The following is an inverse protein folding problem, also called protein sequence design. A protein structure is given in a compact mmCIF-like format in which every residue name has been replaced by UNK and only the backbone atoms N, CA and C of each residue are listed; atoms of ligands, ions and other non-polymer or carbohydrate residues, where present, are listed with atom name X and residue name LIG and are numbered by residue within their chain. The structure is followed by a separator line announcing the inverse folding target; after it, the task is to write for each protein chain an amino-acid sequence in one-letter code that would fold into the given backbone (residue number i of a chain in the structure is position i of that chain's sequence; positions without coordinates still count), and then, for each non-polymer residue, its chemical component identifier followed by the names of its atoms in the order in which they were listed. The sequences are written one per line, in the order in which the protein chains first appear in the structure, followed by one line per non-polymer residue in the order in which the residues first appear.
data_IF_093961857298
#
_entry.id   IF_093961857298
#
_cell.length_a   1.000
_cell.length_b   1.000
_cell.length_c   1.000
_cell.angle_alpha   90.00
_cell.angle_beta   90.00
_cell.angle_gamma   90.00
#
_symmetry.space_group_name_H-M   'P 1'
#
loop_
_entity.id
_entity.type
_entity.pdbx_description
1 polymer ?
#
# COMPACT_ATOMS: atom_id res chain seq x y z
N UNK A 1 22.42 -36.36 7.39
CA UNK A 1 21.65 -35.54 8.51
C UNK A 1 21.28 -33.97 7.64
N UNK A 2 20.12 -33.75 6.92
CA UNK A 2 20.04 -32.43 6.34
C UNK A 2 19.53 -31.15 7.26
N UNK A 3 19.95 -30.23 7.23
CA UNK A 3 19.85 -29.11 7.96
C UNK A 3 18.55 -28.67 7.55
N UNK A 4 17.96 -28.56 8.84
CA UNK A 4 16.55 -27.86 9.37
C UNK A 4 16.87 -26.40 9.63
N UNK A 5 16.69 -25.79 8.47
CA UNK A 5 16.95 -24.04 8.87
C UNK A 5 16.29 -23.50 7.83
N UNK A 6 15.66 -23.50 6.93
CA UNK A 6 14.64 -22.95 5.92
C UNK A 6 13.88 -22.19 6.53
N UNK A 7 13.65 -21.39 7.62
CA UNK A 7 12.46 -20.65 7.99
C UNK A 7 12.41 -19.41 7.22
N UNK A 8 11.58 -19.72 6.18
CA UNK A 8 11.27 -18.82 4.91
C UNK A 8 11.62 -17.02 5.91
N UNK A 9 12.40 -16.55 5.76
CA UNK A 9 13.19 -15.19 6.37
C UNK A 9 11.24 -14.14 5.54
N UNK A 10 10.26 -14.20 6.67
CA UNK A 10 8.92 -13.27 6.16
C UNK A 10 10.43 -12.20 6.12
N UNK A 11 9.94 -11.94 4.46
CA UNK A 11 10.60 -10.46 3.97
C UNK A 11 9.25 -9.30 4.52
N UNK A 12 10.35 -8.16 4.90
CA UNK A 12 8.92 -7.28 5.64
C UNK A 12 8.25 -6.99 4.37
N UNK A 13 6.78 -6.85 4.45
CA UNK A 13 5.62 -5.79 3.74
C UNK A 13 6.38 -4.76 2.95
N UNK A 14 6.44 -4.51 1.72
CA UNK A 14 6.15 -3.36 1.25
C UNK A 14 5.49 -2.48 1.83
N UNK A 15 6.45 -1.17 2.02
CA UNK A 15 5.68 0.35 2.32
C UNK A 15 6.14 1.26 1.68
N UNK A 16 5.19 2.15 1.68
CA UNK A 16 5.61 3.59 0.93
C UNK A 16 4.81 4.77 1.47
N UNK A 17 5.11 5.86 1.05
CA UNK A 17 4.64 7.06 1.48
C UNK A 17 3.77 7.50 0.86
N UNK A 18 2.97 8.57 0.74
CA UNK A 18 2.03 9.28 0.02
C UNK A 18 2.22 10.53 0.73
N UNK A 19 2.88 11.22 -0.37
CA UNK A 19 2.93 12.92 0.34
C UNK A 19 1.90 13.97 -0.52
N UNK A 20 1.63 14.91 0.00
CA UNK A 20 0.82 16.07 -1.00
C UNK A 20 1.63 17.30 -1.08
N UNK A 21 1.29 17.93 -1.88
CA UNK A 21 1.86 19.21 -1.95
C UNK A 21 0.91 20.27 -2.50
N UNK A 22 1.38 21.83 -1.67
CA UNK A 22 0.13 22.94 -2.58
C UNK A 22 1.14 23.23 -3.09
N UNK A 23 0.12 24.27 -4.06
CA UNK A 23 0.95 25.93 -4.79
C UNK A 23 1.98 26.36 -4.24
N UNK A 24 2.31 27.03 -2.70
CA UNK A 24 2.97 27.25 -2.12
C UNK A 24 4.43 26.93 -1.47
N UNK A 25 4.28 25.08 -2.08
CA UNK A 25 5.01 23.81 -1.93
C UNK A 25 5.53 23.67 -0.60
N UNK A 26 4.43 23.84 0.10
CA UNK A 26 4.46 23.24 1.14
C UNK A 26 4.05 21.68 0.83
N UNK A 27 4.50 20.69 2.02
CA UNK A 27 4.15 19.14 1.62
C UNK A 27 3.87 18.58 3.33
N UNK A 28 2.98 17.71 3.04
CA UNK A 28 2.82 16.55 4.09
C UNK A 28 2.46 15.02 3.60
N UNK A 29 3.39 14.33 4.66
CA UNK A 29 3.77 12.66 4.19
C UNK A 29 2.89 11.78 5.56
N UNK A 30 2.11 10.81 4.43
CA UNK A 30 1.46 9.67 5.45
C UNK A 30 2.03 8.22 4.54
N UNK A 31 2.38 7.71 5.96
CA UNK A 31 2.88 6.02 5.40
C UNK A 31 1.89 5.50 5.36
N UNK A 32 1.48 4.48 3.72
CA UNK A 32 0.38 3.44 3.62
C UNK A 32 0.08 2.74 4.37
N UNK A 33 1.01 2.10 5.55
CA UNK A 33 0.78 0.60 6.06
C UNK A 33 -0.03 1.27 7.25
N UNK A 34 -0.35 2.70 7.53
CA UNK A 34 -1.13 3.68 8.66
C UNK A 34 -2.67 3.15 8.50
N UNK A 35 -2.52 3.02 7.08
CA UNK A 35 -4.24 2.42 6.66
C UNK A 35 -4.66 0.94 6.80
N UNK A 36 -3.30 0.51 6.47
CA UNK A 36 -3.76 -1.04 6.42
C UNK A 36 -2.27 -1.49 5.29
N UNK A 37 -1.68 -2.82 5.41
CA UNK A 37 -1.07 -3.01 5.20
C UNK A 37 -0.55 -3.63 3.63
N UNK A 38 0.28 -2.95 2.34
CA UNK A 38 0.21 -3.28 1.25
C UNK A 38 0.14 -5.27 1.26
N UNK A 39 -0.83 -5.83 0.34
CA UNK A 39 -0.93 -7.01 0.62
C UNK A 39 -0.15 -7.63 -0.57
N UNK A 40 0.58 -8.81 -0.34
CA UNK A 40 1.31 -9.37 -1.68
C UNK A 40 0.26 -10.19 -2.54
N UNK A 41 0.86 -10.40 -3.86
CA UNK A 41 -0.02 -10.87 -4.73
C UNK A 41 -0.33 -12.36 -4.18
N UNK A 42 -1.52 -12.91 -4.62
CA UNK A 42 -1.93 -14.14 -3.78
C UNK A 42 -1.47 -15.39 -4.81
N UNK A 43 -1.07 -16.10 -3.94
CA UNK A 43 -0.47 -17.75 -4.37
C UNK A 43 -1.35 -18.28 -5.16
N UNK A 44 -1.69 -19.09 -6.09
CA UNK A 44 -2.84 -19.36 -6.42
C UNK A 44 -2.38 -21.29 -6.50
N UNK A 45 -3.07 -22.11 -6.22
CA UNK A 45 -3.00 -23.34 -6.88
C UNK A 45 -3.62 -24.11 -6.87
N UNK A 46 -3.42 -24.22 -8.68
CA UNK A 46 -4.95 -24.61 -9.43
C UNK A 46 -5.01 -26.56 -9.18
N UNK A 47 -3.71 -27.23 -9.41
CA UNK A 47 -3.30 -28.69 -9.40
C UNK A 47 -3.01 -29.03 -7.97
N UNK A 48 -3.81 -30.37 -7.32
CA UNK A 48 -3.04 -30.70 -6.47
C UNK A 48 -2.01 -31.29 -6.37
N UNK A 49 -0.93 -31.46 -7.85
CA UNK A 49 0.44 -32.12 -8.02
C UNK A 49 1.12 -30.68 -8.49
N UNK A 50 2.02 -30.41 -7.63
CA UNK A 50 2.83 -29.18 -7.38
C UNK A 50 3.99 -29.20 -9.12
N UNK A 51 4.06 -30.54 -9.00
CA UNK A 51 5.43 -30.49 -10.19
C UNK A 51 4.36 -30.69 -11.75
N UNK A 52 3.62 -31.15 -11.87
CA UNK A 52 2.58 -30.37 -13.06
C UNK A 52 2.03 -29.27 -13.04
N UNK A 53 1.70 -28.61 -12.18
CA UNK A 53 1.51 -26.95 -11.98
C UNK A 53 3.08 -26.24 -12.40
N UNK A 54 4.04 -26.58 -11.84
CA UNK A 54 5.00 -25.62 -12.57
C UNK A 54 5.27 -25.79 -13.75
N UNK A 55 4.69 -27.57 -14.44
CA UNK A 55 4.65 -27.43 -16.13
C UNK A 55 3.96 -26.67 -16.89
N UNK A 56 3.12 -26.20 -16.24
CA UNK A 56 2.06 -25.90 -17.26
C UNK A 56 1.49 -24.44 -16.96
N UNK A 57 1.81 -24.01 -15.47
CA UNK A 57 1.44 -22.52 -14.94
C UNK A 57 2.43 -21.73 -15.26
N UNK A 58 3.07 -20.76 -15.77
CA UNK A 58 4.67 -20.10 -15.61
C UNK A 58 4.63 -18.80 -14.55
N UNK A 59 3.24 -18.27 -14.10
CA UNK A 59 3.08 -17.60 -13.22
C UNK A 59 1.93 -18.28 -12.27
N UNK A 60 1.80 -18.37 -10.95
CA UNK A 60 1.02 -18.67 -10.32
C UNK A 60 0.75 -17.84 -8.94
N UNK A 61 0.28 -16.24 -9.50
CA UNK A 61 0.50 -15.51 -8.69
C UNK A 61 -1.31 -14.80 -9.22
N UNK A 62 -2.28 -13.94 -8.85
CA UNK A 62 -3.01 -13.14 -9.35
C UNK A 62 -3.18 -11.50 -8.19
N UNK A 63 -3.15 -10.23 -9.25
CA UNK A 63 -2.96 -8.97 -8.51
C UNK A 63 -4.63 -9.26 -7.83
N UNK A 64 -4.41 -9.16 -6.74
CA UNK A 64 -5.83 -8.42 -6.41
C UNK A 64 -5.54 -7.17 -5.64
N UNK A 65 -6.26 -6.26 -6.62
CA UNK A 65 -5.81 -4.76 -6.03
C UNK A 65 -6.77 -4.41 -4.53
N UNK A 66 -6.52 -3.47 -3.71
CA UNK A 66 -7.20 -2.94 -2.50
C UNK A 66 -6.85 -1.56 -2.37
N UNK A 67 -8.38 -0.72 -2.76
CA UNK A 67 -8.52 0.28 -2.80
C UNK A 67 -8.06 0.82 -1.14
N UNK A 68 -6.53 2.18 -1.41
CA UNK A 68 -7.01 3.16 -0.15
C UNK A 68 -7.64 4.00 0.00
N UNK A 69 -8.37 4.59 1.17
CA UNK A 69 -8.81 6.10 0.98
C UNK A 69 -7.85 6.99 2.00
N UNK A 70 -7.40 7.65 1.85
CA UNK A 70 -6.45 8.44 2.76
C UNK A 70 -7.42 9.56 2.76
N UNK A 71 -8.00 9.74 3.94
CA UNK A 71 -8.41 11.49 4.23
C UNK A 71 -7.85 12.75 4.14
N UNK A 72 -7.56 13.69 3.60
CA UNK A 72 -7.39 14.59 3.55
C UNK A 72 -6.82 15.66 4.41
N UNK A 73 -7.66 15.49 5.56
CA UNK A 73 -7.27 15.51 6.88
C UNK A 73 -6.06 15.57 7.35
N UNK A 74 -5.61 13.72 7.31
CA UNK A 74 -4.42 13.36 7.66
C UNK A 74 -3.22 14.32 7.68
N UNK A 75 -3.28 15.21 6.63
CA UNK A 75 -2.09 15.57 5.81
C UNK A 75 -2.30 16.97 6.55
N UNK A 76 -3.40 17.49 6.98
CA UNK A 76 -3.40 19.52 7.34
C UNK A 76 -3.12 18.89 9.27
N UNK A 77 -3.23 17.75 9.85
CA UNK A 77 -2.63 17.64 10.37
C UNK A 77 -1.44 17.68 11.60
N UNK A 78 -0.49 17.00 10.02
CA UNK A 78 1.06 17.03 10.30
C UNK A 78 1.20 18.51 9.82
N UNK A 79 0.96 19.12 9.31
CA UNK A 79 1.13 20.29 8.91
C UNK A 79 -0.26 21.09 8.64
N UNK A 80 -0.74 22.40 9.69
CA UNK A 80 -1.52 22.86 9.82
C UNK A 80 -2.21 24.05 8.74
N UNK A 81 -0.56 24.26 8.43
CA UNK A 81 -0.74 25.44 6.81
C UNK A 81 -1.12 25.08 5.52
N UNK A 82 -0.50 23.60 5.61
CA UNK A 82 -1.19 23.05 4.12
C UNK A 82 -2.22 23.62 3.37
N UNK A 83 -2.65 24.08 2.57
CA UNK A 83 -3.24 24.61 2.01
C UNK A 83 -4.37 23.32 0.70
N UNK A 84 -5.44 22.75 0.79
CA UNK A 84 -5.78 21.52 0.33
C UNK A 84 -6.58 22.36 -0.87
N UNK A 85 -6.82 23.58 -0.87
CA UNK A 85 -7.89 24.91 -1.45
C UNK A 85 -6.52 24.73 -3.44
N UNK A 86 -5.23 24.48 -2.73
CA UNK A 86 -4.45 24.93 -3.82
C UNK A 86 -3.98 23.69 -3.99
N UNK A 87 -4.16 22.72 -4.00
CA UNK A 87 -3.33 21.31 -4.21
C UNK A 87 -3.30 20.67 -5.24
N UNK A 88 -1.78 20.90 -5.54
CA UNK A 88 -0.87 20.79 -6.98
C UNK A 88 -0.17 19.42 -7.07
N UNK A 89 0.16 18.54 -6.28
CA UNK A 89 1.08 17.46 -6.45
C UNK A 89 0.47 16.59 -5.37
N UNK A 90 -0.25 14.97 -5.75
CA UNK A 90 0.37 13.75 -5.02
C UNK A 90 1.44 13.07 -5.30
N UNK A 91 2.14 12.36 -4.65
CA UNK A 91 3.23 11.51 -4.72
C UNK A 91 3.43 10.65 -3.90
N UNK A 92 3.57 9.48 -4.70
CA UNK A 92 3.80 8.54 -4.32
C UNK A 92 5.53 7.80 -4.04
N UNK A 93 6.08 7.63 -3.01
CA UNK A 93 7.28 8.24 -2.35
C UNK A 93 7.56 6.53 -1.45
N UNK A 94 9.19 6.11 -2.25
CA UNK A 94 9.50 4.93 -2.25
C UNK A 94 10.24 4.95 -0.86
N UNK A 95 9.88 5.43 0.13
CA UNK A 95 11.68 5.33 1.34
C UNK A 95 11.23 4.89 2.03
N UNK A 96 10.22 3.90 2.21
CA UNK A 96 10.03 3.37 3.68
C UNK A 96 10.65 1.66 3.56
N UNK A 97 10.78 1.45 1.99
CA UNK A 97 11.72 -0.02 2.16
C UNK A 97 12.50 -0.33 0.96
N UNK A 98 13.63 -0.64 1.12
CA UNK A 98 14.87 -0.66 0.81
C UNK A 98 14.53 -1.05 -0.75
N UNK A 99 14.13 -2.71 -0.70
CA UNK A 99 13.29 -2.92 -2.03
C UNK A 99 12.03 -3.43 -2.53
N UNK A 100 11.29 -3.84 -3.58
CA UNK A 100 10.23 -3.64 -3.96
C UNK A 100 9.46 -3.57 -5.22
N UNK A 101 8.22 -4.20 -5.06
CA UNK A 101 7.93 -3.34 -5.94
C UNK A 101 5.78 -3.65 -6.20
N UNK A 102 5.45 -2.12 -6.38
CA UNK A 102 4.03 -1.76 -6.40
C UNK A 102 3.54 -1.78 -7.32
N UNK A 103 2.55 -2.06 -7.46
CA UNK A 103 1.19 -1.94 -9.03
C UNK A 103 0.74 -1.23 -8.38
N UNK A 104 -0.08 0.16 -9.34
CA UNK A 104 -0.80 0.71 -8.62
C UNK A 104 -2.06 1.41 -9.89
N UNK A 105 -3.29 0.97 -9.50
CA UNK A 105 -4.36 1.84 -10.66
C UNK A 105 -5.35 2.43 -9.65
N UNK A 106 -6.11 3.64 -10.87
CA UNK A 106 -7.08 4.56 -10.21
C UNK A 106 -6.56 5.24 -8.72
N UNK A 107 -5.69 6.19 -9.10
CA UNK A 107 -5.46 7.45 -8.52
C UNK A 107 -6.54 8.33 -8.46
N UNK A 108 -7.10 8.77 -7.40
CA UNK A 108 -7.96 10.14 -7.69
C UNK A 108 -8.33 10.52 -6.23
N UNK A 109 -9.57 11.71 -6.56
CA UNK A 109 -9.74 12.32 -4.96
C UNK A 109 -11.32 12.28 -5.06
N UNK A 110 -11.80 11.13 -4.01
CA UNK A 110 -13.46 10.59 -4.01
C UNK A 110 -14.06 11.86 -2.67
N UNK A 111 -15.10 12.20 -3.04
CA UNK A 111 -16.10 12.87 -1.91
C UNK A 111 -17.01 11.61 -1.20
N UNK A 112 -16.01 11.22 -0.48
CA UNK A 112 -16.69 9.74 0.50
C UNK A 112 -17.90 10.44 1.84
N UNK A 113 -18.76 9.44 1.39
CA UNK A 113 -19.72 10.38 3.05
C UNK A 113 -19.08 9.57 4.53
N UNK A 114 -18.97 10.43 5.21
CA UNK A 114 -17.90 10.50 6.51
C UNK A 114 -18.33 8.93 7.10
N UNK A 115 -19.49 8.16 6.96
CA UNK A 115 -19.86 6.95 7.44
C UNK A 115 -18.76 5.81 6.49
N UNK A 116 -17.87 6.42 5.17
CA UNK A 116 -16.34 5.25 5.07
C UNK A 116 -15.37 5.54 5.72
N UNK A 117 -15.48 6.94 6.13
CA UNK A 117 -14.18 7.47 7.12
C UNK A 117 -14.44 6.78 8.78
N UNK A 118 -15.55 6.37 9.06
CA UNK A 118 -15.08 5.88 10.23
C UNK A 118 -15.16 4.73 10.25
N UNK A 119 -14.97 3.59 9.34
CA UNK A 119 -14.47 2.23 9.55
C UNK A 119 -13.42 1.96 9.72
N UNK A 120 -12.12 3.50 10.00
CA UNK A 120 -10.63 3.01 10.22
C UNK A 120 -10.67 1.95 11.33
N UNK A 121 -10.14 0.94 11.18
CA UNK A 121 -9.26 0.03 11.79
C UNK A 121 -8.16 1.11 13.19
N UNK A 122 -8.26 0.83 14.24
CA UNK A 122 -8.12 1.37 15.41
C UNK A 122 -6.44 1.15 14.56
N UNK A 123 -5.63 2.31 14.31
CA UNK A 123 -4.30 2.31 14.62
C UNK A 123 -3.89 1.49 16.16
N UNK A 124 -3.28 0.53 16.12
CA UNK A 124 -2.57 -0.42 17.27
C UNK A 124 -2.23 0.85 18.00
N UNK A 125 -1.88 1.61 19.19
CA UNK A 125 -0.84 1.90 19.76
C UNK A 125 0.48 1.38 20.33
#
# INVERSE_FOLDING_TARGET
RGDANDEERAEEPVDVSVEIVDSQGRSAKVALSGYGPIRRPLEIHVLRRGDLERSRFAELHEFVFQTFSIPLSDFTQLDPALDLETLNEIRLVFDLSVAGTVVLDDVGIAFLDDAFMAVRMPSNP
#
